data_IF_841916521876
#
_entry.id   IF_841916521876
#
_cell.length_a   1.000
_cell.length_b   1.000
_cell.length_c   1.000
_cell.angle_alpha   90.00
_cell.angle_beta   90.00
_cell.angle_gamma   90.00
#
_symmetry.space_group_name_H-M   'P 1'
#
loop_
_entity.id
_entity.type
_entity.pdbx_description
1 polymer ?
#
# COMPACT_ATOMS: atom_id res chain seq x y z
N UNK A 1 16.93 -16.18 9.77
CA UNK A 1 15.59 -16.81 9.32
C UNK A 1 14.12 -16.95 9.88
N UNK A 2 13.77 -16.61 11.13
CA UNK A 2 12.29 -16.20 11.05
C UNK A 2 11.58 -15.32 10.46
N UNK A 3 12.31 -14.10 9.84
CA UNK A 3 11.97 -12.75 9.07
C UNK A 3 11.81 -13.16 8.06
N UNK A 4 12.72 -14.28 7.21
CA UNK A 4 12.48 -14.89 5.76
C UNK A 4 11.11 -15.75 5.49
N UNK A 5 11.07 -16.69 6.80
CA UNK A 5 9.51 -17.40 6.96
C UNK A 5 8.54 -16.49 6.70
N UNK A 6 8.48 -15.63 7.48
CA UNK A 6 7.24 -14.31 7.42
C UNK A 6 7.06 -13.91 5.87
N UNK A 7 7.93 -13.49 5.33
CA UNK A 7 7.84 -12.87 4.27
C UNK A 7 7.70 -13.50 3.14
N UNK A 8 8.16 -15.27 3.31
CA UNK A 8 7.72 -15.77 2.56
C UNK A 8 5.98 -16.33 2.61
N UNK A 9 5.45 -16.07 3.42
CA UNK A 9 4.17 -16.82 4.13
C UNK A 9 3.43 -15.45 3.44
N UNK A 10 4.00 -14.23 3.64
CA UNK A 10 3.23 -13.05 3.16
C UNK A 10 2.84 -13.25 1.35
N UNK A 11 3.87 -13.62 0.96
CA UNK A 11 3.91 -13.50 -0.46
C UNK A 11 3.60 -14.61 -1.15
N UNK A 12 3.13 -16.14 -0.73
CA UNK A 12 2.55 -16.88 -0.83
C UNK A 12 0.64 -16.15 -0.65
N UNK A 13 0.81 -16.12 0.60
CA UNK A 13 -0.94 -15.34 0.40
C UNK A 13 -1.27 -14.12 -0.19
N UNK A 14 -0.24 -14.10 -0.48
CA UNK A 14 -0.55 -12.53 -1.76
C UNK A 14 -1.04 -13.62 -3.10
N UNK A 15 -0.01 -14.14 -3.75
CA UNK A 15 -0.12 -15.13 -5.08
C UNK A 15 -1.69 -15.54 -4.82
N UNK A 16 -1.87 -16.34 -3.63
CA UNK A 16 -3.21 -17.21 -3.52
C UNK A 16 -4.29 -16.60 -3.72
N UNK A 17 -4.19 -14.99 -3.05
CA UNK A 17 -5.23 -13.92 -3.34
C UNK A 17 -5.64 -14.06 -4.98
N UNK A 18 -4.67 -13.57 -5.17
CA UNK A 18 -4.38 -13.00 -6.73
C UNK A 18 -5.06 -14.08 -7.84
N UNK A 19 -4.97 -15.90 -7.55
CA UNK A 19 -5.37 -16.60 -8.23
C UNK A 19 -6.79 -16.78 -7.43
N UNK A 20 -7.24 -16.52 -6.45
CA UNK A 20 -8.58 -16.58 -5.54
C UNK A 20 -9.43 -15.21 -6.73
N UNK A 21 -9.13 -14.16 -6.69
CA UNK A 21 -9.85 -13.58 -7.53
C UNK A 21 -9.80 -13.76 -8.57
N UNK A 22 -8.95 -14.35 -9.00
CA UNK A 22 -8.97 -14.88 -10.95
C UNK A 22 -10.59 -16.14 -10.44
N UNK A 23 -10.02 -16.79 -10.37
CA UNK A 23 -11.87 -18.13 -10.02
C UNK A 23 -12.98 -17.30 -9.74
N UNK A 24 -12.78 -16.33 -8.85
CA UNK A 24 -14.20 -15.99 -8.13
C UNK A 24 -14.53 -15.49 -9.65
N UNK A 25 -13.75 -14.90 -10.50
CA UNK A 25 -14.26 -13.91 -11.50
C UNK A 25 -14.47 -14.95 -12.63
N UNK A 26 -13.88 -15.95 -12.93
CA UNK A 26 -14.03 -17.10 -13.66
C UNK A 26 -15.78 -17.71 -13.79
N UNK A 27 -15.72 -17.89 -12.27
CA UNK A 27 -16.53 -18.70 -12.04
C UNK A 27 -18.14 -18.43 -11.81
N UNK A 28 -17.89 -17.18 -11.14
CA UNK A 28 -19.77 -16.39 -10.71
C UNK A 28 -19.88 -16.19 -12.26
N UNK A 29 -21.32 -16.38 -12.11
CA UNK A 29 -22.47 -15.56 -13.43
C UNK A 29 -21.86 -14.09 -13.44
N UNK A 30 -22.52 -13.47 -14.16
CA UNK A 30 -22.72 -11.66 -14.22
C UNK A 30 -24.10 -12.13 -13.71
N UNK A 31 -24.01 -10.88 -13.00
CA UNK A 31 -25.67 -10.19 -12.74
C UNK A 31 -25.09 -8.74 -12.99
N UNK A 32 -26.03 -7.89 -13.13
CA UNK A 32 -26.12 -6.86 -13.70
C UNK A 32 -25.91 -5.86 -12.38
N UNK A 33 -25.77 -4.80 -12.10
CA UNK A 33 -24.93 -4.47 -11.34
C UNK A 33 -26.04 -3.29 -10.94
N UNK A 34 -26.45 -3.08 -9.43
CA UNK A 34 -27.48 -2.13 -9.11
C UNK A 34 -26.79 -0.55 -8.64
N UNK A 35 -27.07 0.48 -8.79
CA UNK A 35 -26.84 1.27 -8.52
C UNK A 35 -26.39 1.38 -6.64
N UNK A 36 -27.34 1.29 -6.09
CA UNK A 36 -27.03 0.73 -4.39
C UNK A 36 -25.82 -0.33 -4.23
N UNK A 37 -25.89 -0.74 -5.01
CA UNK A 37 -24.87 -1.65 -4.91
C UNK A 37 -23.43 -1.38 -5.06
N UNK A 38 -23.06 -0.46 -6.21
CA UNK A 38 -22.02 0.85 -6.59
C UNK A 38 -22.09 1.71 -5.78
N UNK A 39 -23.11 2.07 -4.94
CA UNK A 39 -22.11 3.49 -4.13
C UNK A 39 -21.91 2.73 -2.94
N UNK A 40 -22.51 1.87 -2.34
CA UNK A 40 -21.80 1.11 -1.40
C UNK A 40 -20.38 0.15 -1.38
N UNK A 41 -19.82 -0.27 -2.76
CA UNK A 41 -18.76 -0.18 -2.92
C UNK A 41 -17.67 0.72 -2.99
N UNK A 42 -18.24 1.62 -3.35
CA UNK A 42 -17.32 3.13 -3.74
C UNK A 42 -17.46 3.55 -2.45
N UNK A 43 -18.63 3.87 -1.49
CA UNK A 43 -18.36 4.23 -0.08
C UNK A 43 -17.20 3.73 0.98
N UNK A 44 -17.29 2.23 0.81
CA UNK A 44 -16.44 1.11 1.46
C UNK A 44 -14.44 1.65 1.04
N UNK A 45 -14.45 1.76 0.08
CA UNK A 45 -13.58 1.80 -0.35
C UNK A 45 -12.76 3.11 -0.32
N UNK A 46 -13.79 4.30 -0.45
CA UNK A 46 -13.25 5.71 -0.44
C UNK A 46 -12.69 5.68 1.00
N UNK A 47 -13.64 5.18 2.14
CA UNK A 47 -13.64 5.90 3.51
C UNK A 47 -12.25 5.00 3.88
N UNK A 48 -12.11 3.16 2.96
CA UNK A 48 -10.32 3.25 3.12
C UNK A 48 -9.45 3.52 2.70
N UNK A 49 -9.57 4.43 0.91
CA UNK A 49 -8.51 5.83 0.90
C UNK A 49 -8.35 6.76 2.27
N UNK A 50 -9.73 7.23 2.42
CA UNK A 50 -9.33 8.51 3.89
C UNK A 50 -8.67 7.91 5.10
N UNK A 51 -9.11 6.71 5.43
CA UNK A 51 -8.16 5.86 6.13
C UNK A 51 -6.71 5.77 5.99
N UNK A 52 -6.38 5.48 4.65
CA UNK A 52 -5.03 5.53 4.19
C UNK A 52 -4.27 6.63 4.39
N UNK A 53 -4.79 7.86 3.57
CA UNK A 53 -4.14 8.76 3.62
C UNK A 53 -3.86 9.35 5.19
N UNK A 54 -4.57 9.38 6.37
CA UNK A 54 -4.74 9.61 7.36
C UNK A 54 -3.00 9.17 7.98
N UNK A 55 -2.64 7.34 7.61
CA UNK A 55 -1.19 6.93 7.95
C UNK A 55 -0.20 7.31 7.38
N UNK A 56 -0.65 7.70 6.05
CA UNK A 56 0.37 8.17 4.95
C UNK A 56 1.29 10.07 5.76
N UNK A 57 -0.28 10.20 6.30
CA UNK A 57 0.10 12.34 6.46
C UNK A 57 0.81 11.75 7.92
N UNK A 58 0.69 11.46 8.69
CA UNK A 58 0.87 10.86 10.53
C UNK A 58 1.11 9.67 11.03
N UNK A 59 1.84 9.13 10.27
CA UNK A 59 3.29 7.70 10.52
C UNK A 59 3.45 8.07 11.78
N UNK A 60 2.77 6.88 12.83
CA UNK A 60 3.03 6.80 14.51
C UNK A 60 1.56 7.81 15.11
N UNK A 61 0.86 8.38 14.44
CA UNK A 61 -0.47 8.85 15.42
C UNK A 61 -1.44 8.13 16.26
N UNK A 62 -1.46 6.81 16.02
CA UNK A 62 -2.50 6.34 16.73
C UNK A 62 -1.26 5.75 18.07
N UNK A 63 0.15 5.55 17.27
CA UNK A 63 1.00 5.10 18.38
C UNK A 63 0.90 6.29 19.94
N UNK A 64 1.18 7.51 19.13
CA UNK A 64 1.08 7.91 20.02
C UNK A 64 -0.15 8.60 21.16
N UNK A 65 -1.06 8.23 20.47
CA UNK A 65 -2.54 8.26 21.00
C UNK A 65 -2.30 7.31 22.11
N UNK A 66 -2.70 6.19 21.93
CA UNK A 66 -2.69 5.18 22.93
C UNK A 66 -0.81 5.10 24.15
N UNK A 67 -0.27 5.79 23.56
CA UNK A 67 0.90 5.65 24.15
C UNK A 67 1.76 6.85 25.09
N UNK A 68 -0.09 7.85 25.29
CA UNK A 68 0.09 9.38 26.25
C UNK A 68 -0.71 8.51 27.58
N UNK A 69 -1.01 7.26 27.18
CA UNK A 69 -1.24 6.96 28.69
C UNK A 69 -0.23 6.02 29.70
N UNK A 70 1.24 5.67 28.93
CA UNK A 70 1.73 4.95 29.52
C UNK A 70 3.79 5.72 29.68
N UNK A 71 3.99 6.03 30.79
CA UNK A 71 5.47 6.17 31.17
C UNK A 71 5.64 7.88 30.79
N UNK A 72 5.56 8.06 31.87
CA UNK A 72 6.54 9.46 32.39
C UNK A 72 7.54 8.40 33.11
N UNK A 73 8.56 8.64 33.00
CA UNK A 73 10.30 7.80 33.62
C UNK A 73 10.05 6.68 32.64
N UNK A 74 10.95 6.81 32.01
CA UNK A 74 12.42 5.99 32.51
C UNK A 74 13.43 6.33 31.39
N UNK A 75 14.53 6.84 31.55
CA UNK A 75 16.59 6.54 31.45
C UNK A 75 16.57 7.79 29.92
N UNK A 76 17.72 8.40 30.75
CA UNK A 76 18.33 9.55 29.73
C UNK A 76 19.70 8.07 29.45
N UNK A 77 19.81 7.42 28.40
CA UNK A 77 20.36 7.12 27.41
C UNK A 77 21.04 7.29 26.58
N UNK A 78 22.02 8.44 26.57
CA UNK A 78 23.05 9.32 25.50
C UNK A 78 23.19 8.27 24.40
N UNK A 79 21.90 7.60 23.37
CA UNK A 79 21.97 7.48 21.97
C UNK A 79 21.89 8.86 21.55
N UNK A 80 22.63 9.27 20.40
CA UNK A 80 22.52 10.51 19.58
C UNK A 80 21.26 10.56 19.30
N UNK A 81 20.04 11.05 19.62
CA UNK A 81 18.67 10.88 18.87
C UNK A 81 18.47 11.51 17.94
N UNK A 82 19.14 10.95 16.57
CA UNK A 82 18.85 11.07 14.72
C UNK A 82 17.23 11.49 15.02
N UNK A 83 16.84 12.69 14.39
CA UNK A 83 15.31 12.84 13.86
C UNK A 83 14.99 11.91 12.88
N UNK A 84 13.94 11.33 13.36
CA UNK A 84 13.10 11.11 12.28
C UNK A 84 12.28 11.52 11.77
N UNK A 85 12.43 11.41 10.05
CA UNK A 85 12.04 12.07 8.84
C UNK A 85 10.93 10.56 8.12
N UNK A 86 9.83 10.87 9.09
CA UNK A 86 8.54 10.02 8.62
C UNK A 86 9.02 8.48 9.47
N UNK A 87 9.12 7.95 8.66
CA UNK A 87 9.41 6.38 9.02
C UNK A 87 10.91 5.89 9.29
N UNK A 88 11.66 7.18 8.47
CA UNK A 88 12.93 6.37 8.46
C UNK A 88 14.00 7.25 9.46
N UNK A 89 14.95 6.61 9.61
CA UNK A 89 16.24 7.71 10.34
C UNK A 89 16.76 7.99 9.12
N UNK A 90 17.11 9.68 9.70
CA UNK A 90 17.71 10.72 9.38
C UNK A 90 19.19 10.43 8.74
N UNK A 91 19.69 9.39 7.48
CA UNK A 91 20.49 8.71 7.20
C UNK A 91 20.78 9.05 6.20
N UNK A 92 22.60 9.13 5.62
CA UNK A 92 22.86 9.72 4.02
C UNK A 92 22.28 8.64 3.37
N UNK A 93 23.10 7.54 3.57
CA UNK A 93 22.32 6.01 2.70
C UNK A 93 20.75 5.88 2.64
N UNK A 94 20.18 6.46 2.80
CA UNK A 94 18.36 6.83 2.29
C UNK A 94 17.79 7.97 2.08
N UNK A 95 18.81 8.98 1.04
CA UNK A 95 17.96 10.22 0.81
C UNK A 95 17.80 9.46 -0.43
N UNK A 96 18.06 8.79 -1.57
CA UNK A 96 17.28 8.52 -2.42
C UNK A 96 15.65 7.78 -2.32
N UNK A 97 15.67 7.35 -1.07
CA UNK A 97 14.19 7.34 -0.51
C UNK A 97 13.24 8.29 0.15
N UNK A 98 14.07 9.73 -0.02
CA UNK A 98 13.37 10.51 0.88
C UNK A 98 13.61 11.92 -0.20
N UNK A 99 12.34 12.87 -0.44
CA UNK A 99 12.01 13.88 -1.47
C UNK A 99 11.93 14.85 -0.53
N UNK A 100 12.59 15.83 -0.45
CA UNK A 100 12.77 17.19 0.03
C UNK A 100 11.44 18.20 -0.68
N UNK A 101 10.67 18.66 -0.05
CA UNK A 101 9.83 19.90 -0.64
C UNK A 101 10.11 21.12 0.59
N UNK A 102 11.02 21.85 0.03
CA UNK A 102 11.31 23.34 0.42
C UNK A 102 11.72 22.39 1.94
N UNK A 103 11.32 22.76 3.21
CA UNK A 103 12.46 22.80 4.57
C UNK A 103 11.55 21.51 5.11
N UNK A 104 11.12 20.27 4.36
CA UNK A 104 10.60 19.15 5.39
C UNK A 104 10.81 17.82 4.14
N UNK A 105 11.16 17.66 4.63
CA UNK A 105 11.81 16.23 4.13
C UNK A 105 10.29 14.89 4.47
N UNK A 106 10.10 14.32 2.83
CA UNK A 106 9.13 13.40 2.61
C UNK A 106 9.07 12.08 2.00
N UNK A 107 9.21 11.00 3.03
CA UNK A 107 9.28 9.30 2.24
C UNK A 107 8.99 9.40 1.07
N UNK A 108 9.88 8.91 0.11
CA UNK A 108 9.06 9.12 -1.28
C UNK A 108 7.85 7.90 -1.12
N UNK A 109 7.89 6.65 -0.71
CA UNK A 109 7.12 5.64 -0.64
C UNK A 109 5.47 6.26 0.08
N UNK A 110 5.30 6.94 0.89
CA UNK A 110 4.80 7.77 1.56
C UNK A 110 3.99 8.56 0.56
N UNK A 111 4.68 9.20 0.19
CA UNK A 111 4.47 10.73 -1.17
C UNK A 111 3.33 9.68 -2.16
N UNK A 112 4.15 8.79 -2.67
CA UNK A 112 3.28 7.90 -4.00
C UNK A 112 2.13 7.24 -3.43
N UNK A 113 1.91 7.10 -2.25
CA UNK A 113 0.96 6.07 -1.64
C UNK A 113 -0.10 7.12 -1.80
N UNK A 114 0.14 8.34 -0.83
CA UNK A 114 -0.75 9.74 -0.65
C UNK A 114 -1.26 10.40 -2.03
N UNK A 115 -0.45 10.68 -2.70
CA UNK A 115 -1.32 10.97 -4.40
C UNK A 115 -2.10 9.57 -5.28
N UNK A 116 -1.64 8.38 -4.67
CA UNK A 116 -2.24 7.30 -5.21
C UNK A 116 -3.19 7.17 -4.90
N UNK A 117 -4.08 7.40 -3.37
CA UNK A 117 -4.82 7.55 -2.58
C UNK A 117 -6.05 8.67 -3.23
N UNK A 118 -5.37 9.96 -3.29
CA UNK A 118 -5.85 10.74 -3.57
C UNK A 118 -6.78 10.55 -4.94
N UNK A 119 -5.92 10.21 -6.18
CA UNK A 119 -6.26 9.89 -7.43
C UNK A 119 -7.30 8.66 -7.42
N UNK A 120 -6.99 7.53 -6.76
CA UNK A 120 -8.21 7.23 -6.70
C UNK A 120 -9.69 7.17 -6.50
N UNK A 121 -9.49 7.85 -5.28
CA UNK A 121 -10.79 8.77 -4.63
C UNK A 121 -11.51 9.36 -5.38
N UNK A 122 -10.72 10.29 -6.30
CA UNK A 122 -11.15 11.17 -7.82
C UNK A 122 -11.56 10.08 -8.57
N UNK A 123 -11.24 9.06 -9.06
CA UNK A 123 -11.18 7.79 -9.83
C UNK A 123 -13.12 7.45 -9.52
N UNK A 124 -13.10 7.21 -8.17
CA UNK A 124 -14.39 6.33 -7.35
C UNK A 124 -15.49 7.22 -7.83
N UNK A 125 -15.01 8.63 -7.57
CA UNK A 125 -16.18 9.39 -7.77
C UNK A 125 -16.22 9.50 -8.84
N UNK A 126 -15.97 9.86 -10.06
CA UNK A 126 -15.77 10.06 -11.23
C UNK A 126 -16.32 8.93 -12.25
N UNK A 127 -16.48 7.73 -11.39
CA UNK A 127 -16.78 6.04 -11.83
C UNK A 127 -18.56 6.29 -11.34
N UNK A 128 -19.10 6.88 -9.91
CA UNK A 128 -20.08 6.89 -9.56
C UNK A 128 -20.92 7.86 -10.55
N UNK A 129 -20.41 9.16 -10.98
CA UNK A 129 -20.81 10.28 -10.99
C UNK A 129 -21.04 10.11 -12.79
N UNK A 130 -20.36 9.30 -13.42
CA UNK A 130 -20.74 9.16 -14.72
C UNK A 130 -21.34 8.13 -15.42
N UNK A 131 -22.09 7.41 -14.29
CA UNK A 131 -22.75 6.30 -14.55
C UNK A 131 -21.93 5.19 -15.64
N UNK A 132 -20.53 4.82 -15.30
CA UNK A 132 -20.25 3.88 -16.70
C UNK A 132 -20.17 3.14 -16.23
N UNK A 133 -21.04 2.16 -17.46
CA UNK A 133 -21.57 0.60 -17.82
C UNK A 133 -20.45 0.37 -18.34
N UNK A 134 -19.34 -0.50 -17.35
CA UNK A 134 -18.06 -1.36 -17.98
C UNK A 134 -18.83 -2.78 -18.65
N UNK A 135 -18.32 -2.97 -20.07
CA UNK A 135 -18.62 -4.43 -20.79
C UNK A 135 -17.36 -5.17 -19.80
N UNK A 136 -18.21 -6.41 -20.28
CA UNK A 136 -17.11 -7.91 -19.89
C UNK A 136 -15.61 -7.73 -20.24
N UNK A 137 -15.38 -7.36 -21.44
CA UNK A 137 -14.46 -7.71 -22.41
C UNK A 137 -13.22 -6.25 -21.92
N UNK A 138 -13.64 -5.07 -21.22
CA UNK A 138 -12.93 -4.03 -20.58
C UNK A 138 -12.86 -4.49 -19.53
N UNK A 139 -13.67 -5.29 -18.47
CA UNK A 139 -13.84 -5.37 -17.49
C UNK A 139 -12.15 -6.94 -17.01
N UNK A 140 -12.44 -7.70 -17.91
CA UNK A 140 -11.27 -8.09 -18.15
C UNK A 140 -9.99 -7.55 -18.11
N UNK A 141 -9.85 -6.97 -18.78
CA UNK A 141 -8.56 -5.87 -19.26
C UNK A 141 -8.22 -4.99 -17.89
N UNK A 142 -9.49 -4.35 -17.33
CA UNK A 142 -8.89 -3.52 -16.16
C UNK A 142 -8.11 -4.21 -15.08
N UNK A 143 -9.24 -5.63 -15.09
CA UNK A 143 -8.81 -7.17 -13.62
C UNK A 143 -7.09 -7.27 -14.20
N UNK A 144 -6.84 -7.42 -15.43
CA UNK A 144 -5.78 -7.97 -15.90
C UNK A 144 -4.44 -7.27 -15.72
N UNK A 145 -4.72 -5.56 -15.96
CA UNK A 145 -4.18 -4.59 -15.71
C UNK A 145 -3.57 -4.33 -14.42
N UNK A 146 -5.17 -3.76 -13.88
CA UNK A 146 -4.66 -3.87 -12.15
C UNK A 146 -3.96 -4.88 -11.66
N UNK A 147 -4.21 -5.91 -11.79
CA UNK A 147 -3.55 -7.42 -10.90
C UNK A 147 -1.93 -7.29 -11.57
N UNK A 148 -1.48 -6.51 -12.73
CA UNK A 148 -0.09 -6.77 -13.20
C UNK A 148 0.79 -5.91 -12.61
N UNK A 149 0.35 -4.44 -12.25
CA UNK A 149 0.52 -3.42 -11.66
C UNK A 149 1.50 -3.89 -10.33
N UNK A 150 0.59 -4.97 -9.30
CA UNK A 150 1.12 -5.51 -8.06
C UNK A 150 2.82 -5.81 -8.10
N UNK A 151 3.12 -6.74 -8.88
CA UNK A 151 4.65 -7.58 -9.16
C UNK A 151 4.96 -6.49 -9.43
N UNK A 152 4.97 -5.46 -10.01
CA UNK A 152 5.69 -3.96 -10.98
C UNK A 152 5.92 -3.31 -9.49
N UNK A 153 5.16 -3.04 -7.96
CA UNK A 153 5.42 -2.38 -7.25
C UNK A 153 6.12 -3.09 -6.27
N UNK A 154 6.14 -4.39 -6.59
CA UNK A 154 6.91 -5.61 -5.56
C UNK A 154 8.16 -5.53 -6.11
N UNK A 155 8.62 -5.50 -7.31
CA UNK A 155 10.06 -5.77 -8.12
C UNK A 155 10.93 -4.51 -8.03
N UNK A 156 9.99 -3.02 -8.20
CA UNK A 156 10.69 -1.91 -7.71
C UNK A 156 11.19 -1.82 -6.33
N UNK A 157 10.95 -2.57 -5.31
CA UNK A 157 11.04 -2.52 -3.95
C UNK A 157 12.85 -3.34 -4.22
N UNK A 158 12.59 -4.46 -4.67
CA UNK A 158 13.85 -4.97 -5.20
C UNK A 158 15.00 -4.87 -5.48
N UNK A 159 14.90 -4.20 -6.54
CA UNK A 159 15.92 -3.28 -7.58
C UNK A 159 15.51 -1.71 -7.16
N UNK A 160 17.06 -1.30 -6.45
CA UNK A 160 16.98 0.38 -5.97
C UNK A 160 16.92 0.69 -7.21
N UNK A 161 16.20 1.65 -7.79
CA UNK A 161 16.24 2.60 -8.75
C UNK A 161 16.90 4.24 -7.57
N UNK A 162 17.75 4.41 -8.86
CA UNK A 162 18.35 5.80 -7.85
C UNK A 162 17.60 7.10 -8.64
N UNK A 163 16.25 6.53 -8.49
CA UNK A 163 14.96 7.96 -8.37
C UNK A 163 14.21 8.18 -6.96
N UNK A 164 14.26 9.01 -6.83
CA UNK A 164 13.24 9.30 -6.07
C UNK A 164 11.87 9.53 -6.06
N UNK A 165 11.83 10.13 -7.57
CA UNK A 165 10.70 10.41 -8.63
C UNK A 165 10.08 8.91 -9.10
N UNK A 166 10.57 8.48 -9.01
CA UNK A 166 9.87 7.00 -9.95
C UNK A 166 9.42 6.33 -8.43
N UNK A 167 10.23 6.17 -7.50
CA UNK A 167 9.71 5.46 -6.47
C UNK A 167 8.27 6.12 -5.91
N UNK A 168 8.34 7.13 -6.32
CA UNK A 168 6.65 8.12 -5.56
C UNK A 168 5.53 7.83 -6.86
N UNK A 169 6.38 7.51 -7.98
CA UNK A 169 5.40 7.21 -9.39
C UNK A 169 4.96 5.81 -9.25
N UNK A 170 5.91 4.41 -9.23
CA UNK A 170 5.17 3.63 -8.50
C UNK A 170 4.40 3.39 -7.53
N UNK A 171 4.81 3.69 -6.45
CA UNK A 171 4.08 3.88 -5.15
C UNK A 171 3.03 4.42 -4.96
N UNK A 172 2.56 5.17 -6.09
CA UNK A 172 1.29 6.11 -6.59
C UNK A 172 0.15 4.93 -7.64
N UNK A 173 1.35 3.80 -8.37
CA UNK A 173 0.62 3.25 -8.90
C UNK A 173 -0.46 1.54 -8.28
N UNK A 174 0.17 1.93 -6.73
CA UNK A 174 -0.30 0.78 -5.97
C UNK A 174 -1.67 1.01 -5.69
N UNK A 175 -2.44 2.29 -4.60
CA UNK A 175 -3.66 2.51 -4.81
C UNK A 175 -4.73 2.29 -6.01
N UNK A 176 -3.94 2.49 -6.90
CA UNK A 176 -5.12 2.73 -8.70
C UNK A 176 -4.39 1.75 -9.06
N UNK A 177 -4.30 0.73 -8.63
CA UNK A 177 -4.59 -0.73 -9.30
C UNK A 177 -5.83 -1.23 -8.24
N UNK A 178 -5.69 -0.92 -6.44
CA UNK A 178 -6.42 -1.33 -6.09
C UNK A 178 -7.94 -0.99 -6.84
N UNK A 179 -8.33 0.69 -7.25
CA UNK A 179 -9.15 0.94 -7.57
C UNK A 179 -9.48 0.23 -8.96
N UNK A 180 -8.80 -0.17 -10.14
CA UNK A 180 -8.76 -0.98 -11.11
C UNK A 180 -9.68 -1.78 -10.63
N UNK A 181 -8.86 -2.62 -9.61
CA UNK A 181 -9.52 -4.75 -9.43
C UNK A 181 -10.75 -4.25 -8.99
N UNK A 182 -11.19 -3.21 -8.19
CA UNK A 182 -12.14 -3.03 -7.61
C UNK A 182 -13.32 -3.38 -8.41
N UNK A 183 -13.36 -2.25 -9.26
CA UNK A 183 -14.22 -1.72 -10.23
C UNK A 183 -14.44 -2.60 -11.29
N UNK A 184 -12.94 -4.06 -11.79
CA UNK A 184 -13.18 -4.58 -12.61
C UNK A 184 -13.98 -6.03 -12.12
N UNK A 185 -13.42 -6.25 -10.85
CA UNK A 185 -14.41 -7.16 -9.96
C UNK A 185 -16.01 -7.05 -9.92
N UNK A 186 -16.27 -6.04 -9.40
CA UNK A 186 -17.85 -5.51 -9.37
C UNK A 186 -18.14 -5.68 -10.70
N UNK A 187 -17.62 -5.42 -11.68
CA UNK A 187 -18.43 -5.30 -13.12
C UNK A 187 -18.49 -6.44 -14.02
N UNK A 188 -17.66 -7.56 -13.28
CA UNK A 188 -17.77 -8.75 -14.14
C UNK A 188 -18.83 -9.50 -12.79
N UNK A 189 -18.48 -9.27 -11.85
CA UNK A 189 -19.43 -10.24 -10.73
C UNK A 189 -20.56 -9.73 -10.40
N UNK A 190 -20.82 -8.28 -10.23
CA UNK A 190 -22.43 -7.34 -10.33
C UNK A 190 -22.75 -7.53 -8.63
N UNK A 191 -21.72 -7.62 -7.76
CA UNK A 191 -22.60 -8.21 -6.38
C UNK A 191 -21.55 -6.97 -5.49
N UNK A 192 -22.06 -6.67 -4.44
CA UNK A 192 -21.37 -5.96 -3.58
C UNK A 192 -20.57 -7.16 -2.53
N UNK A 193 -20.96 -8.10 -2.21
CA UNK A 193 -19.79 -9.22 -1.10
C UNK A 193 -18.75 -9.28 -2.13
N UNK A 194 -18.47 -9.64 -3.76
CA UNK A 194 -16.90 -9.71 -4.35
C UNK A 194 -16.67 -8.36 -4.31
N UNK A 195 -16.91 -7.32 -4.16
CA UNK A 195 -16.69 -5.89 -4.12
C UNK A 195 -15.98 -5.86 -3.04
N UNK A 196 -16.82 -5.92 -2.03
CA UNK A 196 -15.91 -5.97 -0.71
C UNK A 196 -15.12 -7.01 -0.09
N UNK A 197 -15.52 -7.96 -0.62
CA UNK A 197 -13.80 -9.26 -0.09
C UNK A 197 -12.64 -8.50 -1.63
N UNK A 198 -13.23 -8.06 -2.19
CA UNK A 198 -11.82 -7.63 -3.08
C UNK A 198 -10.76 -6.39 -2.41
N UNK A 199 -11.25 -5.48 -1.53
CA UNK A 199 -11.72 -4.17 -1.11
C UNK A 199 -10.40 -5.27 0.04
N UNK A 200 -10.91 -6.24 0.81
CA UNK A 200 -10.23 -7.02 1.84
C UNK A 200 -8.65 -7.76 1.30
N UNK A 201 -8.85 -8.81 -0.09
CA UNK A 201 -7.24 -8.82 -0.76
C UNK A 201 -6.35 -7.72 -1.03
N UNK A 202 -7.15 -5.99 -1.30
CA UNK A 202 -6.32 -5.48 -1.13
C UNK A 202 -5.38 -4.87 -0.18
N UNK A 203 -6.22 -4.87 1.18
CA UNK A 203 -5.23 -4.82 2.08
C UNK A 203 -4.40 -5.96 2.62
N UNK A 204 -4.44 -7.39 2.24
CA UNK A 204 -3.26 -7.67 1.80
C UNK A 204 -2.23 -7.86 1.39
N UNK A 205 -2.28 -7.39 0.29
CA UNK A 205 -1.37 -6.78 -0.77
C UNK A 205 -0.70 -5.61 -0.13
N UNK A 206 -1.58 -4.42 0.56
CA UNK A 206 -0.68 -3.70 0.70
C UNK A 206 0.32 -3.89 2.29
N UNK A 207 -0.05 -5.41 2.61
CA UNK A 207 0.80 -5.97 3.99
C UNK A 207 2.00 -6.01 3.39
N UNK A 208 1.48 -7.03 2.61
CA UNK A 208 2.55 -7.81 1.68
C UNK A 208 3.78 -6.86 1.24
N UNK A 209 3.14 -5.32 1.10
CA UNK A 209 4.14 -4.62 0.38
C UNK A 209 5.04 -3.93 1.48
N UNK A 210 4.18 -3.79 2.46
CA UNK A 210 5.26 -3.29 3.71
C UNK A 210 5.72 -3.97 4.49
N UNK A 211 5.55 -5.24 4.33
CA UNK A 211 6.67 -5.98 5.11
C UNK A 211 7.37 -6.45 3.92
N UNK A 212 7.76 -6.41 2.58
CA UNK A 212 8.44 -6.50 1.23
C UNK A 212 9.54 -5.20 1.55
N UNK A 213 8.67 -4.09 2.20
CA UNK A 213 9.73 -2.66 2.29
C UNK A 213 10.58 -2.55 3.36
N UNK A 214 9.46 -3.48 4.56
CA UNK A 214 10.24 -3.26 5.90
C UNK A 214 11.71 -4.31 5.95
N UNK A 215 11.55 -5.88 5.42
CA UNK A 215 12.64 -6.83 5.01
C UNK A 215 13.91 -5.94 4.42
N UNK A 216 13.49 -5.25 3.27
CA UNK A 216 14.17 -5.04 2.53
C UNK A 216 15.31 -3.97 3.01
N UNK A 217 14.48 -2.55 4.33
CA UNK A 217 15.58 -1.62 4.74
C UNK A 217 16.05 -2.27 5.73
N UNK A 218 15.60 -3.03 6.67
CA UNK A 218 16.23 -4.08 7.52
C UNK A 218 17.72 -4.82 6.77
N UNK A 219 17.93 -5.40 5.53
CA UNK A 219 19.00 -6.23 4.57
C UNK A 219 19.73 -5.10 4.66
N UNK A 220 18.82 -4.01 4.33
CA UNK A 220 19.68 -2.97 3.66
C UNK A 220 21.12 -2.12 5.08
N UNK A 221 19.93 -1.73 6.23
CA UNK A 221 20.89 -1.55 7.22
C UNK A 221 21.90 -2.16 8.10
N UNK A 222 21.46 -3.84 8.12
CA UNK A 222 22.37 -4.74 8.43
C UNK A 222 24.25 -4.41 8.01
N UNK A 223 23.78 -4.31 6.59
CA UNK A 223 24.58 -4.23 5.56
C UNK A 223 25.55 -3.26 5.43
N UNK A 224 25.59 -1.96 6.38
CA UNK A 224 25.59 -0.74 6.04
C UNK A 224 26.88 -0.76 7.02
N UNK A 225 28.05 0.24 6.35
CA UNK A 225 29.40 0.24 7.23
C UNK A 225 29.36 1.11 8.10
N UNK A 226 28.39 2.42 7.87
CA UNK A 226 28.07 3.13 9.23
C UNK A 226 27.42 2.66 10.36
N UNK A 227 28.01 3.05 11.82
CA UNK A 227 27.55 2.52 13.17
C UNK A 227 26.23 2.70 13.54
N UNK A 228 24.90 2.98 12.42
CA UNK A 228 23.78 3.31 12.79
C UNK A 228 23.20 1.62 12.80
N UNK A 229 23.39 1.10 13.71
CA UNK A 229 21.94 0.11 13.63
C UNK A 229 21.14 0.31 14.66
N UNK A 230 20.41 0.99 13.76
CA UNK A 230 19.05 1.77 14.23
C UNK A 230 17.49 0.35 14.09
N UNK A 231 18.04 -1.02 13.49
CA UNK A 231 17.82 -2.22 12.98
C UNK A 231 18.53 -3.01 13.99
N UNK A 232 18.44 -3.30 15.06
CA UNK A 232 18.79 -4.53 15.61
C UNK A 232 18.74 -5.94 14.81
N UNK A 233 19.48 -7.00 14.83
CA UNK A 233 19.38 -8.31 14.58
C UNK A 233 18.89 -8.90 15.59
N UNK A 234 18.09 -9.76 15.37
CA UNK A 234 17.16 -10.57 16.44
C UNK A 234 17.94 -11.16 16.69
N UNK A 235 18.21 -11.70 18.51
CA UNK A 235 18.48 -12.12 19.16
C UNK A 235 17.55 -13.71 19.36
#
# INVERSE_FOLDING_TARGET
>A
MRYTKTLCAYLTFSFIATVLIILIVITTLPHPISLPEKAGIASVFILCCIVGISFTLYPNWVRRYFSKGKNKEKNMALQVKRSFEGHHPDCPTFQNHTVQWKKKTWCAGCLGLFIGLCASILLMILYLAVDIQLTKAVSYVLLALGLLILPVVYVEILYQRKSAILHVFINSMLPISFFIITIAVEGLTGTFVYGFFTILLCFLWLDTRIQLSSWYHRAYCINCSESCKMYTAPV
#
